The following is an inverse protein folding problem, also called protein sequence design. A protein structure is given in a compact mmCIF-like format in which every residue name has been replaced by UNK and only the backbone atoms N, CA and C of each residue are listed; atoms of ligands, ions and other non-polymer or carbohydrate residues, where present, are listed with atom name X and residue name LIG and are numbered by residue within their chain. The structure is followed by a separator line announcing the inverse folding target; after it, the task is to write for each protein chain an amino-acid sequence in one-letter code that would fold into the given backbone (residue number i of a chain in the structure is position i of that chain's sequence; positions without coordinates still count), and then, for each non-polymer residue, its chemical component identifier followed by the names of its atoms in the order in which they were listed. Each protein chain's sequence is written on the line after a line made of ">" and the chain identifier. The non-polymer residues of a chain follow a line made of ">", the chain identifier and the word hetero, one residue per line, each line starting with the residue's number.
data_IF_314219213354
#
_entry.id   IF_314219213354
#
_cell.length_a   1.000
_cell.length_b   1.000
_cell.length_c   1.000
_cell.angle_alpha   90.00
_cell.angle_beta   90.00
_cell.angle_gamma   90.00
#
_symmetry.space_group_name_H-M   'P 1'
#
loop_
_entity.id
_entity.type
_entity.pdbx_description
1 polymer ?
#
# COMPACT_ATOMS: atom_id res chain seq x y z
N UNK A 1 20.28 -16.68 -14.83
CA UNK A 1 20.51 -16.84 -16.17
C UNK A 1 19.79 -18.27 -16.53
N UNK A 2 19.47 -18.35 -16.86
CA UNK A 2 19.11 -19.99 -17.37
C UNK A 2 20.28 -20.23 -18.37
N UNK A 3 20.71 -21.94 -17.24
CA UNK A 3 21.78 -22.66 -17.51
C UNK A 3 21.25 -23.67 -19.17
N UNK A 4 22.12 -24.01 -19.56
CA UNK A 4 21.94 -25.32 -20.53
C UNK A 4 21.07 -26.29 -19.74
N UNK A 5 20.01 -26.57 -19.82
CA UNK A 5 19.81 -27.81 -19.26
C UNK A 5 20.58 -29.13 -19.78
N UNK A 6 20.90 -29.77 -18.95
CA UNK A 6 21.26 -31.37 -19.17
C UNK A 6 20.39 -32.44 -19.76
N UNK A 7 21.24 -32.95 -20.42
CA UNK A 7 20.51 -34.28 -21.27
C UNK A 7 19.31 -34.81 -20.75
N UNK A 8 19.75 -34.91 -19.11
CA UNK A 8 18.53 -35.69 -18.63
C UNK A 8 17.13 -34.60 -18.61
N UNK A 9 17.81 -33.59 -18.35
CA UNK A 9 16.63 -32.60 -17.65
C UNK A 9 15.79 -32.05 -19.57
N UNK A 10 16.33 -32.11 -20.60
CA UNK A 10 15.85 -32.06 -21.63
C UNK A 10 15.04 -33.33 -21.90
N UNK A 11 15.28 -34.67 -21.55
CA UNK A 11 14.54 -35.69 -21.71
C UNK A 11 13.41 -35.53 -20.74
N UNK A 12 13.10 -35.21 -20.08
CA UNK A 12 12.54 -34.78 -18.85
C UNK A 12 11.50 -33.83 -19.43
N UNK A 13 11.81 -32.64 -20.13
CA UNK A 13 10.65 -31.79 -20.46
C UNK A 13 10.28 -32.41 -21.86
N UNK A 14 11.22 -33.23 -22.78
CA UNK A 14 9.95 -33.41 -23.79
C UNK A 14 9.01 -34.37 -23.44
N UNK A 15 9.43 -35.59 -22.24
CA UNK A 15 8.70 -36.63 -22.13
C UNK A 15 7.08 -35.45 -21.28
N UNK A 16 7.29 -34.83 -20.36
CA UNK A 16 6.07 -33.47 -20.20
C UNK A 16 5.65 -32.46 -21.32
N UNK A 17 5.83 -32.43 -22.65
CA UNK A 17 5.41 -31.24 -23.07
C UNK A 17 4.06 -31.23 -23.21
N UNK A 18 3.40 -31.57 -22.87
CA UNK A 18 2.08 -31.37 -22.66
C UNK A 18 1.75 -30.85 -21.38
N UNK A 19 2.37 -30.15 -20.73
CA UNK A 19 1.82 -29.79 -19.10
C UNK A 19 1.85 -28.48 -19.60
N UNK A 20 0.82 -27.42 -19.25
CA UNK A 20 0.97 -26.60 -19.31
C UNK A 20 0.31 -25.63 -18.01
N UNK A 21 1.26 -24.54 -17.58
CA UNK A 21 0.92 -23.96 -16.13
C UNK A 21 0.15 -22.54 -16.89
N UNK A 22 -0.08 -21.88 -18.18
CA UNK A 22 -0.72 -20.62 -18.90
C UNK A 22 -1.74 -20.36 -17.79
N UNK A 23 -3.04 -21.44 -17.73
CA UNK A 23 -4.13 -21.09 -17.27
C UNK A 23 -4.26 -20.75 -15.31
N UNK A 24 -3.05 -21.12 -15.21
CA UNK A 24 -2.72 -20.76 -13.55
C UNK A 24 -2.70 -18.53 -13.33
N UNK A 25 -1.54 -18.72 -14.67
CA UNK A 25 -1.36 -17.22 -14.74
C UNK A 25 -2.43 -16.43 -15.16
N UNK A 26 -2.92 -17.05 -16.06
CA UNK A 26 -4.38 -15.99 -16.71
C UNK A 26 -5.45 -15.83 -15.09
N UNK A 27 -5.44 -16.98 -14.85
CA UNK A 27 -6.65 -16.90 -14.00
C UNK A 27 -6.29 -15.73 -12.50
N UNK A 28 -4.82 -16.57 -11.81
CA UNK A 28 -4.59 -15.35 -11.57
C UNK A 28 -4.51 -14.77 -11.58
N UNK A 29 -4.32 -13.50 -12.84
CA UNK A 29 -4.01 -12.14 -13.21
C UNK A 29 -6.00 -11.92 -13.38
N UNK A 30 -7.08 -12.30 -13.65
CA UNK A 30 -8.20 -12.38 -13.98
C UNK A 30 -9.12 -12.07 -12.79
N UNK A 31 -8.54 -12.57 -11.82
CA UNK A 31 -8.84 -12.30 -10.40
C UNK A 31 -8.54 -11.73 -9.41
N UNK A 32 -6.79 -11.15 -9.25
CA UNK A 32 -6.42 -10.61 -8.18
C UNK A 32 -6.24 -8.97 -8.99
N UNK A 33 -5.92 -9.19 -10.02
CA UNK A 33 -6.42 -7.75 -10.77
C UNK A 33 -7.46 -6.76 -10.59
N UNK A 34 -8.82 -7.07 -10.66
CA UNK A 34 -9.69 -6.59 -10.42
C UNK A 34 -9.93 -7.31 -8.94
N UNK A 35 -9.41 -7.19 -8.24
CA UNK A 35 -10.01 -7.22 -6.37
C UNK A 35 -9.23 -5.81 -6.33
N UNK A 36 -7.75 -5.67 -6.79
CA UNK A 36 -6.99 -4.29 -6.37
C UNK A 36 -7.81 -3.51 -7.14
N UNK A 37 -8.13 -3.37 -8.59
CA UNK A 37 -8.60 -2.49 -9.07
C UNK A 37 -10.49 -1.71 -8.16
N UNK A 38 -11.28 -2.88 -7.69
CA UNK A 38 -12.50 -2.59 -6.87
C UNK A 38 -11.25 -2.14 -5.34
N UNK A 39 -10.92 -2.35 -4.84
CA UNK A 39 -10.32 -1.86 -3.55
C UNK A 39 -9.92 -0.47 -3.71
N UNK A 40 -9.37 -0.16 -4.55
CA UNK A 40 -8.85 1.22 -5.00
C UNK A 40 -9.69 2.08 -5.22
N UNK A 41 -10.93 1.43 -5.87
CA UNK A 41 -12.48 2.24 -6.49
C UNK A 41 -12.89 2.55 -5.57
N UNK A 42 -12.76 2.23 -4.25
CA UNK A 42 -14.04 1.70 -3.28
C UNK A 42 -13.47 3.00 -1.79
N UNK A 43 -11.59 3.04 -2.28
CA UNK A 43 -11.21 4.09 -1.34
C UNK A 43 -11.81 5.35 -1.98
N UNK A 44 -11.84 6.00 -3.43
CA UNK A 44 -12.19 6.92 -3.80
C UNK A 44 -13.58 7.40 -3.65
N UNK A 45 -14.38 6.32 -3.70
CA UNK A 45 -16.09 6.41 -3.44
C UNK A 45 -15.96 6.57 -2.22
N UNK A 46 -15.27 6.32 -1.07
CA UNK A 46 -15.11 6.66 0.91
C UNK A 46 -15.02 7.85 0.98
N UNK A 47 -13.55 8.16 -0.17
CA UNK A 47 -13.41 9.22 0.37
C UNK A 47 -14.56 10.48 0.17
N UNK A 48 -15.36 10.65 -1.27
CA UNK A 48 -15.55 11.57 -1.91
C UNK A 48 -17.17 11.28 -1.35
N UNK A 49 -17.51 10.20 -0.62
CA UNK A 49 -18.80 10.13 0.05
C UNK A 49 -18.68 10.90 1.31
N UNK A 50 -17.51 10.92 1.92
CA UNK A 50 -16.82 11.80 3.70
C UNK A 50 -16.46 12.75 3.10
N UNK A 51 -15.85 13.19 1.63
CA UNK A 51 -15.81 14.71 1.82
C UNK A 51 -14.41 15.13 1.78
N UNK A 52 -13.61 14.08 1.93
CA UNK A 52 -12.07 13.75 2.39
C UNK A 52 -11.47 14.58 1.30
N UNK A 53 -10.14 15.06 1.59
CA UNK A 53 -9.72 15.91 0.26
C UNK A 53 -8.52 14.64 0.00
N UNK A 54 -8.37 14.10 -1.48
CA UNK A 54 -7.24 13.73 -1.93
C UNK A 54 -6.05 14.06 -1.78
N UNK A 55 -4.62 13.46 -1.63
CA UNK A 55 -3.70 13.58 -0.70
C UNK A 55 -2.58 12.66 -1.50
N UNK A 56 -1.49 12.54 -0.91
CA UNK A 56 -0.40 11.89 -1.78
C UNK A 56 -0.76 10.59 -1.64
N UNK A 57 -0.97 10.40 -0.22
CA UNK A 57 -1.15 8.31 -0.37
C UNK A 57 -2.44 8.07 -1.55
N UNK A 58 -3.36 8.93 -1.89
CA UNK A 58 -4.45 7.96 -3.30
C UNK A 58 -3.75 8.49 -4.29
N UNK A 59 -3.20 9.04 -4.79
CA UNK A 59 -1.91 9.24 -5.73
C UNK A 59 -0.99 8.05 -6.03
N UNK A 60 -0.26 7.83 -4.71
CA UNK A 60 0.87 6.71 -4.77
C UNK A 60 0.10 5.58 -4.98
N UNK A 61 -1.00 4.89 -4.14
CA UNK A 61 -2.00 3.91 -4.41
C UNK A 61 -2.35 3.65 -5.99
N UNK A 62 -2.59 4.69 -6.62
CA UNK A 62 -3.12 4.49 -7.99
C UNK A 62 -1.85 4.75 -8.79
N UNK A 63 -0.50 4.72 -8.96
CA UNK A 63 0.54 4.55 -9.58
C UNK A 63 1.08 3.18 -8.88
N UNK A 64 1.14 2.94 -7.71
CA UNK A 64 0.85 1.24 -7.26
C UNK A 64 -0.01 0.14 -8.24
N UNK A 65 -1.27 0.43 -8.34
CA UNK A 65 -2.09 0.10 -9.44
C UNK A 65 -1.99 -0.23 -10.80
N UNK A 66 -0.48 1.10 -11.52
CA UNK A 66 -0.31 1.41 -12.62
C UNK A 66 0.67 0.14 -13.15
N UNK A 67 1.47 0.17 -11.81
CA UNK A 67 2.75 -0.81 -11.90
C UNK A 67 2.19 -1.99 -11.82
N UNK A 68 1.19 -2.93 -11.18
CA UNK A 68 0.37 -3.77 -11.17
C UNK A 68 -0.27 -3.99 -12.49
N UNK A 69 -0.29 -2.96 -13.25
CA UNK A 69 -0.86 -3.08 -14.17
C UNK A 69 -0.33 -3.43 -15.25
N UNK A 70 1.06 -2.90 -15.35
CA UNK A 70 2.86 -2.83 -15.78
C UNK A 70 2.74 -4.48 -16.14
N UNK A 71 2.94 -5.43 -14.69
CA UNK A 71 3.60 -6.57 -14.01
C UNK A 71 2.34 -7.63 -15.10
N UNK A 72 1.00 -6.72 -15.25
CA UNK A 72 -0.27 -7.91 -15.96
C UNK A 72 0.37 -7.66 -17.58
N UNK A 73 1.02 -6.87 -18.20
CA UNK A 73 1.32 -6.64 -19.14
C UNK A 73 2.47 -7.72 -19.61
N UNK A 74 3.48 -7.35 -18.59
CA UNK A 74 4.50 -7.87 -18.97
C UNK A 74 4.36 -9.53 -18.88
N UNK A 75 2.81 -10.46 -18.03
CA UNK A 75 2.72 -11.56 -17.92
C UNK A 75 1.98 -11.90 -19.29
N UNK A 76 1.13 -11.47 -19.90
CA UNK A 76 0.59 -11.26 -21.23
C UNK A 76 1.62 -11.25 -22.01
N UNK A 77 2.39 -10.83 -22.34
CA UNK A 77 3.66 -10.76 -23.45
C UNK A 77 4.59 -11.94 -22.93
N UNK A 78 5.23 -12.35 -22.41
CA UNK A 78 5.51 -13.73 -21.07
C UNK A 78 4.96 -14.65 -22.18
N UNK A 79 3.22 -14.87 -21.42
CA UNK A 79 2.89 -15.64 -22.71
C UNK A 79 2.78 -16.40 -23.77
N UNK A 80 3.18 -14.74 -24.32
CA UNK A 80 3.05 -14.62 -26.19
C UNK A 80 4.73 -15.76 -26.85
N UNK A 81 5.63 -15.38 -25.37
CA UNK A 81 7.41 -16.28 -25.75
C UNK A 81 7.08 -17.19 -25.07
N UNK A 82 6.25 -18.13 -24.72
CA UNK A 82 6.10 -19.56 -24.27
C UNK A 82 6.20 -19.88 -22.73
N UNK A 83 6.21 -18.45 -21.81
CA UNK A 83 6.07 -19.14 -20.06
C UNK A 83 4.92 -19.30 -20.20
N UNK A 84 5.08 -20.62 -19.05
CA UNK A 84 3.88 -21.03 -18.21
C UNK A 84 4.21 -22.67 -19.39
N UNK A 85 5.21 -22.91 -20.29
CA UNK A 85 5.71 -24.06 -20.98
C UNK A 85 7.08 -24.44 -20.13
N UNK A 86 7.33 -25.74 -20.88
CA UNK A 86 9.19 -25.94 -20.59
C UNK A 86 10.21 -25.25 -21.46
N UNK A 87 11.37 -25.01 -21.22
CA UNK A 87 12.05 -24.06 -21.51
C UNK A 87 12.30 -24.44 -23.24
N UNK A 88 12.20 -26.12 -23.66
CA UNK A 88 12.00 -25.99 -24.95
C UNK A 88 11.13 -25.68 -26.09
N UNK A 89 10.46 -25.19 -25.15
CA UNK A 89 9.15 -24.71 -26.47
C UNK A 89 9.08 -23.28 -26.12
N UNK A 90 10.04 -22.49 -25.94
CA UNK A 90 10.13 -21.03 -25.51
C UNK A 90 10.51 -20.71 -27.19
N UNK A 91 9.88 -19.58 -27.51
CA UNK A 91 9.83 -19.24 -29.01
C UNK A 91 11.09 -18.00 -29.07
N UNK A 92 11.53 -16.94 -28.37
CA UNK A 92 12.48 -16.52 -28.10
C UNK A 92 12.81 -15.91 -27.09
N UNK A 93 14.08 -16.84 -26.44
CA UNK A 93 14.44 -16.21 -25.62
C UNK A 93 15.46 -15.35 -24.85
N UNK A 94 15.70 -14.30 -25.63
CA UNK A 94 15.95 -13.07 -25.15
C UNK A 94 14.84 -12.26 -25.02
N UNK A 95 14.00 -11.79 -26.03
CA UNK A 95 12.49 -11.29 -25.36
C UNK A 95 11.89 -12.02 -24.03
N UNK A 96 11.90 -13.36 -23.56
CA UNK A 96 11.07 -13.89 -22.76
C UNK A 96 12.55 -12.99 -21.34
N UNK A 97 13.84 -12.91 -21.24
CA UNK A 97 14.54 -12.83 -20.34
C UNK A 97 14.37 -10.85 -20.02
N UNK A 98 14.52 -10.71 -21.22
CA UNK A 98 13.80 -8.92 -20.87
C UNK A 98 12.77 -8.33 -20.72
N UNK A 99 11.57 -9.42 -20.66
CA UNK A 99 10.01 -9.36 -19.89
C UNK A 99 10.24 -10.13 -18.23
N UNK A 100 10.96 -10.73 -17.99
CA UNK A 100 11.53 -11.09 -16.67
C UNK A 100 12.38 -9.75 -15.89
N UNK A 101 13.17 -9.42 -16.54
CA UNK A 101 14.08 -8.32 -15.91
C UNK A 101 12.93 -7.06 -16.25
N UNK A 102 12.20 -6.55 -16.89
CA UNK A 102 11.07 -5.77 -16.77
C UNK A 102 10.42 -5.52 -15.72
N UNK A 103 9.23 -6.67 -15.54
CA UNK A 103 8.51 -7.49 -14.69
C UNK A 103 9.32 -7.43 -13.20
N UNK A 104 10.46 -7.41 -12.76
CA UNK A 104 11.42 -7.58 -11.65
C UNK A 104 10.95 -5.59 -11.43
N UNK A 105 11.85 -5.27 -12.22
CA UNK A 105 12.02 -3.54 -12.22
C UNK A 105 10.46 -3.00 -12.08
N UNK A 106 9.88 -3.31 -12.65
CA UNK A 106 8.09 -2.85 -12.31
C UNK A 106 7.59 -3.31 -11.07
N UNK A 107 7.79 -4.52 -10.37
CA UNK A 107 7.48 -5.03 -9.20
C UNK A 107 8.17 -4.19 -8.17
N UNK A 108 9.05 -3.83 -8.31
CA UNK A 108 10.42 -2.91 -7.37
C UNK A 108 9.41 -1.67 -7.22
N UNK A 109 8.96 -1.13 -8.55
CA UNK A 109 8.56 0.55 -8.09
C UNK A 109 7.29 0.70 -7.48
N UNK A 110 5.76 -1.05 -8.25
CA UNK A 110 5.29 -1.03 -7.63
C UNK A 110 4.86 -1.18 -5.99
N UNK A 111 6.15 -2.17 -5.61
CA UNK A 111 6.01 -2.59 -3.79
C UNK A 111 6.34 -1.16 -3.59
N UNK A 112 7.43 -0.39 -3.63
CA UNK A 112 7.39 0.83 -3.08
C UNK A 112 6.36 1.78 -3.52
N UNK A 113 5.74 1.97 -4.43
CA UNK A 113 4.67 3.12 -4.68
C UNK A 113 3.32 2.80 -3.62
N UNK A 114 3.29 1.35 -3.18
CA UNK A 114 2.25 0.74 -2.24
C UNK A 114 2.74 1.12 -0.93
N UNK A 115 3.97 0.64 -0.65
CA UNK A 115 4.74 1.06 0.70
C UNK A 115 4.77 2.52 1.36
N UNK A 116 4.73 3.17 0.54
CA UNK A 116 4.77 4.71 0.16
C UNK A 116 3.55 5.02 0.63
N UNK A 117 2.26 4.63 0.04
CA UNK A 117 1.21 5.18 0.05
C UNK A 117 0.40 4.90 1.88
N UNK A 118 1.19 3.77 2.15
CA UNK A 118 0.52 3.04 3.30
C UNK A 118 1.14 3.89 4.41
N UNK A 119 2.58 4.69 4.18
CA UNK A 119 3.69 5.05 5.21
C UNK A 119 2.95 6.85 5.41
N UNK A 120 2.26 6.93 4.30
CA UNK A 120 2.02 8.58 3.84
C UNK A 120 0.23 8.40 4.57
N UNK A 121 -0.95 7.68 4.41
CA UNK A 121 -2.26 7.26 5.22
C UNK A 121 -1.64 7.56 7.00
N UNK A 122 -0.69 6.35 7.20
CA UNK A 122 -0.32 6.11 8.77
C UNK A 122 0.14 7.55 9.30
N UNK A 123 0.93 8.17 8.62
CA UNK A 123 1.22 9.90 8.71
C UNK A 123 0.12 10.65 9.05
N UNK A 124 -1.30 10.54 7.92
CA UNK A 124 -2.31 11.36 7.83
C UNK A 124 -3.15 11.06 9.06
N UNK A 125 -3.12 9.49 9.39
CA UNK A 125 -4.59 8.93 10.60
C UNK A 125 -4.03 8.99 12.02
N UNK A 126 -2.34 8.92 12.30
CA UNK A 126 -1.99 9.19 13.31
C UNK A 126 -0.88 10.02 13.51
N UNK A 127 -1.19 11.53 13.25
CA UNK A 127 -0.56 12.36 13.77
C UNK A 127 -0.68 12.64 15.53
N UNK A 128 0.35 11.50 16.43
CA UNK A 128 -0.16 11.71 17.56
C UNK A 128 1.18 12.15 18.21
N UNK A 129 2.39 12.45 17.84
CA UNK A 129 3.40 12.64 18.34
C UNK A 129 4.59 12.47 17.37
N UNK A 130 5.84 13.72 17.99
CA UNK A 130 7.02 13.72 17.04
C UNK A 130 7.63 12.70 16.73
N UNK A 131 7.62 11.91 17.89
CA UNK A 131 8.44 10.66 17.47
C UNK A 131 7.91 9.77 16.37
N UNK A 132 6.14 9.49 17.38
CA UNK A 132 5.65 8.79 15.93
C UNK A 132 6.00 8.79 14.36
N UNK A 133 6.14 10.72 14.29
CA UNK A 133 6.27 11.05 12.75
C UNK A 133 7.88 11.07 12.00
N UNK A 134 8.66 10.87 13.25
CA UNK A 134 10.23 10.57 13.13
C UNK A 134 10.50 9.35 12.55
N UNK A 135 9.82 8.30 13.52
CA UNK A 135 10.42 6.74 13.00
C UNK A 135 9.49 6.61 11.66
N UNK A 136 7.96 7.51 10.71
CA UNK A 136 7.49 6.86 9.87
C UNK A 136 8.61 6.83 9.03
N UNK A 137 9.05 8.71 8.96
CA UNK A 137 9.77 8.82 7.89
C UNK A 137 11.32 8.31 8.02
N UNK A 138 12.35 7.72 9.18
CA UNK A 138 13.31 6.65 9.06
C UNK A 138 13.03 5.42 8.55
N UNK A 139 11.75 5.09 8.45
CA UNK A 139 10.90 3.72 7.75
C UNK A 139 11.00 4.40 6.68
N UNK A 140 10.21 5.30 6.49
CA UNK A 140 10.17 5.53 4.99
C UNK A 140 11.21 5.49 4.03
N UNK A 141 12.40 6.18 4.27
CA UNK A 141 13.68 7.14 3.97
C UNK A 141 14.34 5.32 3.82
N UNK A 142 14.69 4.03 4.55
CA UNK A 142 14.83 3.07 4.46
C UNK A 142 13.93 2.31 3.36
N UNK A 143 12.95 2.16 3.38
CA UNK A 143 11.98 1.78 2.08
C UNK A 143 12.58 2.10 1.11
N UNK A 144 12.58 3.43 0.94
CA UNK A 144 13.20 4.44 -0.61
C UNK A 144 14.90 3.78 -0.61
N UNK A 145 15.27 3.78 -0.05
CA UNK A 145 16.83 3.60 -0.17
C UNK A 145 16.71 2.00 -0.75
N UNK A 146 16.19 1.35 -0.35
CA UNK A 146 16.29 -0.31 -0.37
C UNK A 146 15.55 -0.35 -1.47
N UNK A 147 14.17 0.49 -2.01
CA UNK A 147 14.13 0.07 -3.19
C UNK A 147 14.64 0.38 -4.50
N UNK A 148 15.40 1.70 -4.47
CA UNK A 148 16.67 2.38 -5.38
C UNK A 148 17.52 1.08 -5.44
N UNK A 149 18.27 0.40 -4.43
CA UNK A 149 19.28 -1.04 -3.98
C UNK A 149 18.67 -1.98 -4.82
N UNK A 150 17.17 -2.02 -4.85
CA UNK A 150 17.08 -3.30 -5.53
C UNK A 150 16.29 -2.98 -7.45
N UNK A 151 16.26 -1.73 -7.89
CA UNK A 151 15.97 -2.02 -9.01
C UNK A 151 17.37 -1.38 -9.74
N UNK A 152 18.54 -0.85 -8.87
CA UNK A 152 20.14 -0.93 -9.53
C UNK A 152 20.63 -2.63 -9.56
N UNK A 153 19.94 -3.32 -8.48
CA UNK A 153 20.42 -5.20 -8.37
C UNK A 153 19.65 -5.62 -9.53
N UNK A 154 18.41 -5.85 -9.83
CA UNK A 154 17.79 -6.07 -11.35
C UNK A 154 18.39 -5.88 -12.40
N UNK A 155 18.62 -4.18 -12.40
CA UNK A 155 18.98 -4.01 -13.95
C UNK A 155 20.80 -4.14 -14.42
N UNK A 156 21.43 -3.94 -12.88
CA UNK A 156 22.78 -4.15 -12.90
C UNK A 156 23.14 -6.00 -12.93
N UNK A 157 22.29 -6.81 -12.79
CA UNK A 157 22.68 -8.19 -12.46
C UNK A 157 23.61 -9.43 -12.64
N UNK A 158 23.87 -8.81 -14.32
CA UNK A 158 25.27 -9.13 -14.92
C UNK A 158 25.96 -7.74 -15.85
N UNK A 159 27.03 -7.73 -15.75
CA UNK A 159 27.72 -7.18 -16.61
C UNK A 159 28.45 -7.66 -17.67
N UNK A 160 28.35 -7.12 -19.31
CA UNK A 160 27.60 -6.57 -19.22
C UNK A 160 26.34 -5.92 -19.47
N UNK A 161 25.36 -5.48 -19.25
CA UNK A 161 23.45 -5.37 -19.33
C UNK A 161 23.40 -6.62 -20.43
N UNK A 162 24.06 -6.56 -21.80
CA UNK A 162 23.20 -7.08 -22.87
C UNK A 162 23.49 -8.98 -22.64
N UNK A 163 24.42 -9.42 -21.53
CA UNK A 163 24.75 -10.60 -21.13
C UNK A 163 23.55 -11.00 -20.36
N UNK A 164 22.47 -10.56 -20.09
CA UNK A 164 21.29 -10.61 -19.51
C UNK A 164 20.58 -11.76 -20.27
N UNK A 165 20.14 -11.64 -21.78
CA UNK A 165 19.91 -11.81 -22.84
C UNK A 165 21.11 -12.62 -24.12
N UNK A 166 21.79 -12.12 -24.15
CA UNK A 166 23.10 -12.79 -25.07
C UNK A 166 24.07 -13.83 -23.70
N UNK A 167 23.73 -15.09 -23.98
CA UNK A 167 25.36 -16.09 -23.33
C UNK A 167 26.41 -16.22 -23.94
N UNK A 168 26.25 -15.78 -24.73
CA UNK A 168 27.39 -16.03 -25.72
C UNK A 168 29.03 -14.40 -25.60
N UNK A 169 28.00 -13.80 -24.72
CA UNK A 169 29.33 -12.33 -24.15
C UNK A 169 29.66 -13.10 -22.63
N UNK A 170 31.16 -12.61 -22.78
CA UNK A 170 32.09 -13.26 -21.42
C UNK A 170 31.42 -11.89 -20.03
N UNK A 171 30.79 -12.70 -19.19
CA UNK A 171 29.94 -11.73 -18.44
C UNK A 171 30.31 -12.20 -17.08
N UNK A 172 30.15 -11.22 -15.78
CA UNK A 172 30.18 -10.98 -14.89
C UNK A 172 28.63 -11.28 -13.83
N UNK A 173 28.17 -11.73 -13.48
CA UNK A 173 26.63 -11.94 -12.52
C UNK A 173 26.80 -11.84 -11.47
N UNK A 174 26.23 -11.06 -10.92
CA UNK A 174 25.80 -11.24 -9.35
C UNK A 174 25.41 -12.10 -8.68
N UNK A 175 25.90 -13.31 -7.49
CA UNK A 175 24.98 -14.49 -7.16
C UNK A 175 23.92 -14.43 -6.92
N UNK A 176 23.02 -14.98 -7.85
CA UNK A 176 21.77 -14.47 -7.80
C UNK A 176 21.09 -15.22 -6.49
N UNK A 177 21.26 -16.20 -6.24
CA UNK A 177 20.90 -16.98 -4.70
C UNK A 177 20.91 -16.30 -3.49
N UNK A 178 22.06 -15.56 -3.20
CA UNK A 178 22.84 -14.54 -2.42
C UNK A 178 21.85 -13.75 -2.20
N UNK A 179 21.71 -12.97 -3.83
CA UNK A 179 21.58 -11.64 -3.82
C UNK A 179 20.07 -11.55 -3.18
N UNK A 180 19.23 -12.68 -3.86
CA UNK A 180 17.71 -13.15 -4.05
C UNK A 180 17.21 -13.20 -2.43
N UNK A 181 18.53 -14.20 -1.92
CA UNK A 181 17.90 -14.00 -0.25
C UNK A 181 17.68 -13.31 0.70
N UNK A 182 19.10 -12.21 0.42
CA UNK A 182 19.40 -10.87 0.68
C UNK A 182 17.97 -9.83 0.71
N UNK A 183 17.32 -10.03 -0.38
CA UNK A 183 16.47 -9.06 -1.03
C UNK A 183 15.21 -9.39 -0.66
N UNK A 184 15.05 -10.53 -0.81
CA UNK A 184 13.76 -11.48 0.47
C UNK A 184 13.80 -11.06 1.86
N UNK A 185 14.81 -11.21 2.73
CA UNK A 185 14.53 -10.66 3.85
C UNK A 185 14.52 -9.35 4.17
N UNK A 186 15.01 -8.59 3.21
CA UNK A 186 14.44 -6.90 3.48
C UNK A 186 13.32 -6.63 3.13
N UNK A 187 12.66 -7.29 2.13
CA UNK A 187 11.52 -6.95 1.72
C UNK A 187 10.40 -7.33 3.25
N UNK A 188 9.89 -8.74 3.43
CA UNK A 188 9.92 -9.00 4.45
C UNK A 188 10.11 -8.10 5.88
N UNK A 189 11.36 -7.94 6.46
CA UNK A 189 11.73 -7.06 7.42
C UNK A 189 10.70 -5.74 7.22
N UNK A 190 10.83 -5.01 5.92
CA UNK A 190 9.78 -3.45 5.79
C UNK A 190 8.55 -4.02 6.19
N UNK A 191 8.34 -5.40 5.29
CA UNK A 191 6.29 -5.65 5.73
C UNK A 191 6.26 -5.68 6.87
N UNK A 192 6.93 -6.39 8.04
CA UNK A 192 6.71 -6.54 9.26
C UNK A 192 7.01 -5.14 9.98
N UNK A 193 8.03 -4.51 9.73
CA UNK A 193 7.72 -3.10 10.20
C UNK A 193 7.02 -1.83 10.35
N UNK A 194 5.85 -2.06 8.72
CA UNK A 194 5.21 -1.24 8.72
C UNK A 194 3.76 -1.62 9.08
N UNK A 195 3.46 -3.26 9.30
CA UNK A 195 2.54 -3.37 10.10
C UNK A 195 2.51 -3.65 11.52
N UNK A 196 3.86 -3.28 12.23
CA UNK A 196 3.90 -3.03 13.56
C UNK A 196 3.76 -1.95 13.75
N UNK A 197 4.18 -0.75 13.13
CA UNK A 197 4.23 0.39 12.93
C UNK A 197 2.49 1.13 13.86
N UNK A 198 1.96 0.96 13.63
CA UNK A 198 -0.14 1.45 13.98
C UNK A 198 -0.06 0.22 15.38
N UNK A 199 0.32 -0.80 15.42
CA UNK A 199 -0.23 -1.47 16.75
C UNK A 199 -0.13 -0.94 18.42
N UNK A 200 1.10 -0.35 18.68
CA UNK A 200 0.90 0.08 19.81
C UNK A 200 0.05 1.07 20.05
N UNK A 201 -0.24 1.92 18.91
CA UNK A 201 -0.90 3.41 18.71
C UNK A 201 -2.34 2.75 18.75
N UNK A 202 -2.55 1.56 18.27
CA UNK A 202 -4.61 0.46 18.43
C UNK A 202 -4.49 0.40 19.68
N UNK A 203 -3.68 0.07 20.49
CA UNK A 203 -3.65 -0.57 22.01
C UNK A 203 -3.98 0.40 22.74
N UNK A 204 -3.34 1.64 22.73
CA UNK A 204 -3.50 2.78 23.24
C UNK A 204 -5.04 2.91 23.46
N UNK A 205 -5.93 2.91 22.30
CA UNK A 205 -7.01 3.43 22.08
C UNK A 205 -8.42 2.88 22.01
N UNK A 206 -9.06 3.17 23.14
CA UNK A 206 -10.67 2.06 23.27
C UNK A 206 -11.34 2.27 22.31
N UNK A 207 -11.56 1.79 21.40
CA UNK A 207 -12.51 2.11 19.85
C UNK A 207 -13.96 1.23 20.23
N UNK A 208 -14.98 1.42 19.85
CA UNK A 208 -16.01 0.62 19.52
C UNK A 208 -15.76 -0.71 18.72
N UNK A 209 -16.37 -1.32 18.99
CA UNK A 209 -16.38 -2.86 18.06
C UNK A 209 -16.79 -2.80 16.61
N UNK A 210 -17.05 -1.91 15.92
CA UNK A 210 -17.02 -1.53 14.61
C UNK A 210 -15.90 -1.32 14.20
N UNK A 211 -14.84 -0.54 14.80
CA UNK A 211 -13.84 0.09 14.66
C UNK A 211 -12.63 -1.03 14.60
N UNK A 212 -12.89 -1.66 15.94
CA UNK A 212 -12.30 -3.01 16.44
C UNK A 212 -11.88 -4.17 14.80
N UNK A 213 -13.36 -4.07 14.84
CA UNK A 213 -13.40 -5.35 13.28
C UNK A 213 -12.38 -4.23 12.03
N UNK A 214 -12.30 -2.95 11.94
CA UNK A 214 -11.87 -2.87 10.47
C UNK A 214 -10.34 -2.69 10.51
N UNK A 215 -9.89 -2.90 12.30
CA UNK A 215 -8.72 -2.56 12.39
C UNK A 215 -8.18 -4.28 12.48
N UNK A 216 -8.69 -5.19 12.96
CA UNK A 216 -8.42 -6.37 12.93
C UNK A 216 -8.36 -6.48 11.21
N UNK A 217 -9.20 -6.70 10.29
CA UNK A 217 -9.26 -6.51 8.67
C UNK A 217 -7.90 -6.44 8.44
N UNK A 218 -7.63 -5.19 8.76
CA UNK A 218 -6.47 -4.32 8.15
C UNK A 218 -5.14 -4.74 9.04
N UNK A 219 -5.11 -5.54 10.48
CA UNK A 219 -4.07 -6.16 10.40
C UNK A 219 -4.00 -7.98 9.89
N UNK A 220 -4.90 -8.53 9.34
CA UNK A 220 -5.10 -9.82 8.88
C UNK A 220 -4.76 -9.98 7.98
N UNK A 221 -5.41 -8.82 6.39
CA UNK A 221 -4.48 -8.32 5.30
C UNK A 221 -3.17 -8.16 5.31
N UNK A 222 -2.50 -7.35 6.18
CA UNK A 222 -1.38 -6.92 5.95
C UNK A 222 -0.28 -7.86 6.84
N UNK A 223 -0.78 -8.89 7.74
CA UNK A 223 -0.43 -9.94 7.95
C UNK A 223 -0.05 -11.02 6.88
N UNK A 224 -1.11 -11.40 5.82
CA UNK A 224 -1.45 -12.39 5.09
C UNK A 224 -0.50 -11.64 3.60
N UNK A 225 -0.07 -10.14 3.57
CA UNK A 225 0.67 -9.60 2.58
C UNK A 225 2.02 -10.27 3.25
N UNK A 226 2.59 -10.48 4.28
CA UNK A 226 3.59 -10.74 5.00
C UNK A 226 3.98 -11.81 4.41
N UNK A 227 2.88 -12.71 5.06
CA UNK A 227 3.00 -14.23 4.48
C UNK A 227 3.11 -14.60 3.37
N UNK A 228 2.48 -13.52 2.24
CA UNK A 228 2.60 -13.92 0.70
C UNK A 228 4.52 -13.55 -0.14
N UNK A 229 5.01 -12.23 1.11
CA UNK A 229 5.99 -11.92 0.55
C UNK A 229 6.88 -12.93 1.19
N UNK A 230 6.80 -13.91 1.84
CA UNK A 230 7.85 -15.13 2.16
C UNK A 230 7.42 -16.25 2.41
N UNK A 231 6.34 -16.40 1.09
CA UNK A 231 6.67 -17.99 0.09
C UNK A 231 6.14 -17.31 -1.05
N UNK A 232 6.83 -15.87 -1.05
CA UNK A 232 7.19 -15.20 -2.73
C UNK A 232 8.74 -15.84 -2.71
N UNK A 233 9.47 -15.61 -1.45
CA UNK A 233 10.77 -15.88 -1.15
C UNK A 233 11.03 -17.42 -1.33
N UNK A 234 10.24 -18.09 -0.80
CA UNK A 234 10.23 -19.48 -0.88
C UNK A 234 10.53 -20.09 -2.34
N UNK A 235 9.27 -19.54 -3.07
CA UNK A 235 9.62 -20.03 -4.21
C UNK A 235 10.35 -19.40 -5.68
N UNK A 236 11.14 -18.41 -4.77
CA UNK A 236 12.03 -17.63 -5.87
C UNK A 236 13.48 -18.61 -5.21
N UNK A 237 13.57 -19.39 -4.26
CA UNK A 237 14.88 -20.10 -4.25
C UNK A 237 15.04 -21.47 -4.65
N UNK A 238 13.23 -21.69 -4.86
CA UNK A 238 12.93 -23.51 -5.61
C UNK A 238 12.96 -22.92 -7.48
N UNK A 239 13.56 -21.74 -7.86
CA UNK A 239 13.06 -21.79 -9.23
C UNK A 239 14.67 -22.23 -9.96
N UNK A 240 14.62 -22.95 -11.02
CA UNK A 240 15.05 -24.17 -11.17
C UNK A 240 15.71 -23.10 -12.60
N UNK A 241 17.31 -23.14 -12.71
CA UNK A 241 18.08 -22.52 -13.46
C UNK A 241 17.37 -23.06 -15.24
N UNK A 242 17.72 -24.68 -15.19
CA UNK A 242 17.60 -25.50 -16.02
C UNK A 242 15.62 -24.82 -16.72
N UNK A 243 14.93 -24.73 -16.34
CA UNK A 243 13.70 -24.42 -16.57
C UNK A 243 13.35 -23.34 -15.99
N UNK A 244 13.51 -22.22 -16.13
CA UNK A 244 12.78 -21.02 -15.94
C UNK A 244 11.33 -20.85 -16.38
N UNK A 245 11.19 -20.81 -17.45
CA UNK A 245 9.66 -20.40 -17.66
C UNK A 245 8.90 -21.62 -17.57
N UNK A 246 9.46 -22.75 -16.78
CA UNK A 246 7.89 -23.27 -15.97
C UNK A 246 8.23 -23.07 -14.60
N UNK A 247 9.36 -22.57 -14.17
CA UNK A 247 9.69 -22.42 -12.71
C UNK A 247 9.02 -21.07 -12.25
N UNK A 248 9.58 -20.31 -12.95
CA UNK A 248 8.92 -18.66 -13.09
C UNK A 248 7.76 -18.92 -12.74
N UNK A 249 6.58 -19.48 -13.12
CA UNK A 249 5.26 -19.36 -12.61
C UNK A 249 4.61 -19.38 -11.33
N UNK A 250 5.09 -19.97 -10.55
CA UNK A 250 4.63 -19.96 -8.88
C UNK A 250 5.24 -18.39 -8.60
N UNK A 251 6.57 -17.99 -8.93
CA UNK A 251 7.24 -16.93 -8.30
C UNK A 251 5.92 -15.35 -8.91
N UNK A 252 5.49 -15.69 -10.68
CA UNK A 252 4.79 -14.42 -10.70
C UNK A 252 3.56 -14.97 -10.17
N UNK A 253 2.49 -16.14 -9.81
CA UNK A 253 1.70 -16.50 -9.45
C UNK A 253 1.45 -15.27 -8.29
N UNK A 254 2.50 -15.16 -7.06
CA UNK A 254 2.46 -15.11 -5.90
C UNK A 254 3.16 -13.67 -5.79
N UNK A 255 3.80 -13.31 -6.92
CA UNK A 255 3.95 -11.48 -7.25
C UNK A 255 2.74 -10.75 -7.36
N UNK A 256 1.46 -11.42 -8.01
CA UNK A 256 0.50 -10.59 -7.99
C UNK A 256 -0.86 -11.11 -6.71
N UNK A 257 -0.11 -11.89 -6.25
CA UNK A 257 -1.11 -12.23 -5.00
C UNK A 257 -0.40 -10.85 -3.94
N UNK A 258 0.61 -11.12 -4.15
CA UNK A 258 1.05 -10.04 -2.62
C UNK A 258 0.58 -8.73 -3.37
N UNK A 259 1.26 -8.23 -4.68
CA UNK A 259 0.90 -6.66 -5.09
C UNK A 259 -0.95 -6.59 -4.64
N UNK A 260 -1.31 -7.43 -5.23
CA UNK A 260 -2.72 -7.16 -5.12
C UNK A 260 -3.46 -7.13 -3.48
N UNK A 261 -2.97 -7.97 -2.76
CA UNK A 261 -3.22 -7.71 -1.18
C UNK A 261 -2.65 -6.87 -0.80
N UNK A 262 -1.66 -6.58 -1.02
CA UNK A 262 -0.93 -4.78 -0.31
C UNK A 262 -1.78 -3.45 -1.14
N UNK A 263 -2.18 -4.19 -2.41
CA UNK A 263 -3.19 -2.66 -2.47
C UNK A 263 -4.61 -3.20 -1.59
N UNK A 264 -4.88 -3.65 -1.37
CA UNK A 264 -6.48 -4.52 -0.71
C UNK A 264 -5.91 -3.36 0.44
N UNK A 265 -4.98 -4.16 1.29
CA UNK A 265 -4.90 -3.57 2.57
C UNK A 265 -4.63 -2.24 3.16
N UNK A 266 -3.76 -1.92 1.97
CA UNK A 266 -3.67 -0.53 1.91
C UNK A 266 -4.92 0.80 1.93
N UNK A 267 -6.10 -0.21 1.03
CA UNK A 267 -7.31 0.60 1.03
C UNK A 267 -8.42 0.48 2.03
N UNK A 268 -8.39 -0.36 2.73
CA UNK A 268 -8.70 -0.87 4.16
C UNK A 268 -9.09 0.42 5.01
N UNK A 269 -7.98 1.41 5.51
CA UNK A 269 -8.19 2.18 6.88
C UNK A 269 -8.86 3.53 5.87
N UNK A 270 -8.86 3.34 4.74
CA UNK A 270 -10.08 4.78 4.23
C UNK A 270 -11.40 4.44 3.94
N UNK A 271 -12.01 3.21 3.87
CA UNK A 271 -13.23 2.63 3.55
C UNK A 271 -14.30 3.01 5.06
N UNK A 272 -13.77 2.93 6.70
CA UNK A 272 -14.57 3.49 7.65
C UNK A 272 -15.65 4.00 7.31
N UNK A 273 -15.45 5.29 6.34
CA UNK A 273 -17.27 5.63 6.30
C UNK A 273 -18.38 4.70 5.30
N UNK A 274 -17.78 3.24 4.65
CA UNK A 274 -19.25 2.75 3.55
C UNK A 274 -19.67 2.05 4.39
N UNK A 275 -18.75 1.70 5.40
CA UNK A 275 -19.24 0.45 6.14
C UNK A 275 -20.04 1.23 7.57
N UNK A 276 -19.83 2.01 7.73
CA UNK A 276 -21.22 2.50 8.38
C UNK A 276 -22.17 2.89 7.92
N UNK A 277 -22.30 3.30 6.52
CA UNK A 277 -23.36 4.01 5.77
C UNK A 277 -24.33 2.03 5.18
N UNK A 278 -23.32 1.26 4.75
CA UNK A 278 -23.95 0.20 4.68
C UNK A 278 -24.52 -0.68 5.96
N UNK A 279 -23.64 -0.71 6.96
CA UNK A 279 -24.88 -1.20 8.26
C UNK A 279 -25.79 -0.30 8.83
N UNK A 280 -25.97 0.75 8.53
CA UNK A 280 -26.94 2.14 8.80
C UNK A 280 -28.34 1.48 7.81
N UNK A 281 -28.13 1.00 6.53
CA UNK A 281 -29.22 0.70 5.44
C UNK A 281 -29.06 -0.90 5.99
N UNK A 282 -28.62 -2.06 6.47
CA UNK A 282 -29.03 -2.96 6.88
C UNK A 282 -29.70 -3.39 8.27
N UNK A 283 -29.43 -2.31 9.31
CA UNK A 283 -30.25 -2.45 10.16
C UNK A 283 -31.28 -1.30 10.13
N UNK A 284 -31.92 -1.11 9.22
CA UNK A 284 -33.05 -0.09 9.08
C UNK A 284 -33.99 -0.82 8.60
N UNK A 285 -34.47 -1.77 9.29
CA UNK A 285 -35.84 -2.07 8.84
C UNK A 285 -36.89 -2.90 9.92
N UNK A 286 -37.01 -2.59 10.48
CA UNK A 286 -38.00 -2.89 11.64
C UNK A 286 -38.34 -1.77 12.73
N UNK A 287 -39.81 -1.25 12.08
CA UNK A 287 -40.75 -1.17 13.12
C UNK A 287 -40.77 0.41 13.93
N UNK A 288 -41.13 1.29 12.69
CA UNK A 288 -41.48 3.06 12.88
C UNK A 288 -42.79 2.60 13.41
N UNK A 289 -43.53 1.82 14.52
CA UNK A 289 -44.65 1.87 14.42
C UNK A 289 -44.90 3.25 15.26
N UNK A 290 -46.12 4.35 14.31
CA UNK A 290 -46.65 5.27 14.42
C UNK A 290 -47.37 5.41 16.22
N UNK A 291 -47.47 6.48 16.87
CA UNK A 291 -47.60 6.79 18.26
C UNK A 291 -48.42 7.92 17.65
N UNK A 292 -49.70 7.62 17.78
CA UNK A 292 -50.48 8.47 17.25
C UNK A 292 -51.14 9.80 18.24
N UNK A 293 -50.77 11.17 17.66
CA UNK A 293 -51.28 12.02 18.22
C UNK A 293 -52.62 11.82 18.18
N UNK A 294 -53.48 12.37 19.36
CA UNK A 294 -54.59 12.69 19.61
C UNK A 294 -54.95 14.38 19.61
N UNK A 295 -55.57 15.01 19.01
CA UNK A 295 -55.82 16.40 19.40
C UNK A 295 -57.35 16.62 20.50
N UNK A 296 -56.67 17.70 21.03
CA UNK A 296 -58.02 18.76 22.13
C UNK A 296 -57.37 18.65 23.26
N UNK A 297 -56.83 19.96 23.45
CA UNK A 297 -58.37 21.24 23.36
C UNK A 297 -57.50 22.85 23.85
N UNK A 298 -57.79 23.78 22.96
CA UNK A 298 -57.32 25.13 23.21
C UNK A 298 -58.13 25.58 24.79
N UNK A 299 -58.09 26.64 25.05
CA UNK A 299 -57.00 27.61 25.52
C UNK A 299 -57.31 28.28 26.68
N UNK A 300 -56.03 29.41 27.58
CA UNK A 300 -56.80 30.18 28.49
C UNK A 300 -55.80 30.92 28.96
N UNK A 301 -55.36 32.32 28.16
CA UNK A 301 -55.17 33.36 28.86
C UNK A 301 -54.73 33.60 30.10
N UNK A 302 -53.66 34.29 30.51
CA UNK A 302 -53.35 35.19 31.66
C UNK A 302 -52.21 36.07 30.78
N UNK A 303 -52.65 37.60 30.51
CA UNK A 303 -51.74 38.72 30.70
C UNK A 303 -51.61 38.60 32.23
N UNK A 304 -50.63 39.47 33.08
CA UNK A 304 -50.54 40.41 34.13
C UNK A 304 -49.09 41.16 34.06
N UNK A 305 -48.94 42.42 33.58
CA UNK A 305 -47.66 42.95 33.58
C UNK A 305 -47.97 44.21 35.19
N UNK A 306 -46.61 44.44 35.11
CA UNK A 306 -46.25 45.35 35.82
C UNK A 306 -46.15 45.58 37.59
N UNK A 307 -45.88 46.41 38.15
CA UNK A 307 -44.09 47.05 37.97
C UNK A 307 -42.78 47.01 38.96
N UNK A 308 -41.54 47.77 38.56
CA UNK A 308 -41.21 48.58 38.90
C UNK A 308 -40.16 48.30 40.25
N UNK A 309 -38.98 47.95 40.72
CA UNK A 309 -37.89 48.99 41.25
C UNK A 309 -36.66 48.70 40.34
N UNK A 310 -35.31 49.52 40.72
CA UNK A 310 -34.33 49.54 39.96
C UNK A 310 -33.24 49.62 40.78
N UNK A 311 -32.12 48.85 40.94
CA UNK A 311 -31.02 49.65 41.48
C UNK A 311 -29.91 48.40 41.00
N UNK A 312 -29.30 48.47 40.48
CA UNK A 312 -27.46 48.40 40.39
C UNK A 312 -27.34 48.37 38.65
N UNK A 313 -27.25 50.11 38.33
CA UNK A 313 -25.93 50.53 38.09
C UNK A 313 -24.93 49.56 37.70
N UNK A 314 -24.67 49.79 35.80
CA UNK A 314 -23.76 50.70 35.31
C UNK A 314 -21.94 50.16 35.27
N UNK A 315 -21.86 49.48 34.45
CA UNK A 315 -20.73 50.02 33.77
C UNK A 315 -20.08 49.22 32.76
N UNK A 316 -20.33 49.14 31.47
CA UNK A 316 -19.37 48.60 30.40
C UNK A 316 -19.90 49.11 29.01
N UNK A 317 -19.92 50.46 28.38
CA UNK A 317 -20.01 50.64 27.08
C UNK A 317 -19.16 51.77 26.94
N UNK A 318 -18.51 51.80 25.68
CA UNK A 318 -17.93 52.47 25.06
C UNK A 318 -16.71 52.83 24.76
N UNK A 319 -16.21 52.64 23.22
CA UNK A 319 -15.64 53.07 22.64
C UNK A 319 -13.81 52.95 22.99
N UNK A 320 -12.59 52.41 21.75
CA UNK A 320 -12.97 52.68 20.83
C UNK A 320 -11.74 53.22 20.70
N UNK A 321 -11.06 52.59 19.10
CA UNK A 321 -9.95 54.06 18.55
C UNK A 321 -8.58 53.85 18.50
N UNK A 322 -8.06 53.39 17.77
CA UNK A 322 -6.55 53.65 17.23
C UNK A 322 -5.38 54.46 17.88
N UNK A 323 -3.95 54.28 17.23
CA UNK A 323 -2.71 55.07 17.41
C UNK A 323 -1.83 54.52 18.17
N UNK A 324 -0.74 54.70 18.34
CA UNK A 324 0.60 54.67 17.47
C UNK A 324 1.58 54.12 17.63
N UNK A 325 2.74 53.46 16.60
CA UNK A 325 4.07 53.91 16.78
C UNK A 325 5.16 54.39 17.38
N UNK A 326 6.18 53.73 17.28
CA UNK A 326 7.41 53.84 18.03
C UNK A 326 8.31 54.68 18.73
N UNK A 327 8.78 53.92 19.47
CA UNK A 327 10.68 54.37 19.75
C UNK A 327 10.62 52.48 20.35
N UNK A 328 11.97 52.42 20.25
CA UNK A 328 13.27 53.33 19.61
C UNK A 328 14.66 52.97 21.10
N UNK A 329 15.58 52.44 20.39
CA UNK A 329 17.14 51.81 20.78
C UNK A 329 17.48 51.20 22.38
N UNK A 330 17.89 49.94 21.80
CA UNK A 330 19.34 50.07 21.82
C UNK A 330 20.32 50.13 23.33
N UNK A 331 20.86 48.83 23.54
CA UNK A 331 22.49 48.68 24.54
C UNK A 331 23.15 47.23 24.56
N UNK A 332 24.00 47.07 23.47
CA UNK A 332 25.46 47.14 24.15
C UNK A 332 25.64 45.67 24.74
N UNK A 333 25.84 45.14 24.89
CA UNK A 333 27.36 43.77 24.31
C UNK A 333 28.10 44.03 25.24
N UNK A 334 28.75 42.63 26.30
CA UNK A 334 29.86 42.18 26.02
C UNK A 334 30.53 42.81 27.52
N UNK A 335 31.72 42.18 28.04
CA UNK A 335 32.24 40.53 27.81
C UNK A 335 32.49 40.02 28.88
N UNK A 336 32.96 38.67 28.63
CA UNK A 336 33.32 37.25 28.76
C UNK A 336 34.30 37.38 30.43
N UNK A 337 34.81 36.49 30.84
CA UNK A 337 35.71 36.10 31.38
C UNK A 337 35.94 33.78 31.93
N UNK A 338 36.20 33.48 31.41
CA UNK A 338 37.48 32.46 31.49
C UNK A 338 37.09 31.97 33.19
N UNK A 339 36.93 30.75 33.44
CA UNK A 339 38.02 29.98 33.78
C UNK A 339 37.21 28.28 32.85
#
# INVERSE_FOLDING_TARGET
>A
MASMPSPAEILYQEKHISDNKVPNIIATNAICFPIACTAVLLRFVSRRSSKIKYEADDWLIVAGLLFTLGILICDCVGLRFGSGKHLILLKDPAGFAQVLISAEVIYNFAMFTIKASILYLYKRVFFVSRNFVIILWVVGIFVACYSITQVFAAIFQCMPIDSNWNPLVKHYCINTDIGATIIAAFNVLTDFAILILPMPLLYALRKPTKQKIQIMGMFLLGGFVCFASIYRCIVIHELSHADPSWSDVPVNIWTMVELCTAIASACLPTMRPLFSRATGKFGSGSGESGMKTSPGSDPSLNLQQTPSDPSQSRKFAHIGVLGDLEHGQTREVSPSEKI
#
